data_IF_155322959433
#
_entry.id   IF_155322959433
#
_cell.length_a   1.000
_cell.length_b   1.000
_cell.length_c   1.000
_cell.angle_alpha   90.00
_cell.angle_beta   90.00
_cell.angle_gamma   90.00
#
_symmetry.space_group_name_H-M   'P 1'
#
loop_
_entity.id
_entity.type
_entity.pdbx_description
1 polymer ?
#
# COMPACT_ATOMS: atom_id res chain seq x y z
N UNK A 1 10.82 19.35 -20.76
CA UNK A 1 9.60 19.57 -20.49
C UNK A 1 8.45 19.26 -21.13
N UNK A 2 8.29 19.12 -22.74
CA UNK A 2 7.39 19.12 -23.15
C UNK A 2 7.11 17.21 -23.37
N UNK A 3 8.44 16.51 -23.33
CA UNK A 3 8.26 15.15 -23.12
C UNK A 3 7.68 14.56 -22.07
N UNK A 4 7.94 15.39 -20.95
CA UNK A 4 7.56 14.97 -19.38
C UNK A 4 5.98 15.11 -19.63
N UNK A 5 5.90 16.20 -19.80
CA UNK A 5 3.97 16.41 -20.22
C UNK A 5 3.43 15.53 -21.04
N UNK A 6 4.13 14.63 -22.33
CA UNK A 6 3.33 14.02 -22.97
C UNK A 6 3.66 12.81 -22.43
N UNK A 7 4.42 12.53 -21.21
CA UNK A 7 4.47 11.21 -20.71
C UNK A 7 2.99 11.50 -19.71
N UNK A 8 2.92 12.17 -18.99
CA UNK A 8 1.90 12.53 -17.88
C UNK A 8 0.73 12.14 -18.53
N UNK A 9 0.34 12.76 -19.80
CA UNK A 9 -0.89 13.15 -20.44
C UNK A 9 -1.29 11.52 -21.29
N UNK A 10 0.12 11.12 -21.24
CA UNK A 10 -0.25 9.08 -21.92
C UNK A 10 -0.55 8.26 -20.77
N UNK A 11 -0.24 8.47 -19.59
CA UNK A 11 -0.45 7.37 -18.54
C UNK A 11 -1.46 8.31 -18.24
N UNK A 12 -2.29 9.33 -18.14
CA UNK A 12 -3.46 10.11 -17.79
C UNK A 12 -4.03 9.10 -19.01
N UNK A 13 -4.55 9.30 -19.35
CA UNK A 13 -4.76 8.83 -21.01
C UNK A 13 -5.25 6.98 -20.79
N UNK A 14 -4.04 6.69 -20.65
CA UNK A 14 -4.12 5.18 -20.29
C UNK A 14 -5.21 4.64 -19.18
N UNK A 15 -4.96 5.47 -17.87
CA UNK A 15 -5.65 4.97 -16.82
C UNK A 15 -6.66 5.24 -16.56
N UNK A 16 -7.38 6.41 -17.59
CA UNK A 16 -8.55 7.13 -17.66
C UNK A 16 -9.87 6.21 -17.59
N UNK A 17 -9.56 5.29 -18.52
CA UNK A 17 -10.86 4.64 -18.38
C UNK A 17 -11.41 3.77 -17.61
N UNK A 18 -10.59 3.44 -17.03
CA UNK A 18 -10.78 2.25 -16.01
C UNK A 18 -11.02 2.91 -14.40
N UNK A 19 -10.23 4.31 -14.26
CA UNK A 19 -10.75 4.93 -12.99
C UNK A 19 -12.03 5.75 -13.27
N UNK A 20 -12.08 6.30 -14.16
CA UNK A 20 -13.62 6.71 -14.64
C UNK A 20 -14.82 5.57 -14.37
N UNK A 21 -14.38 4.32 -14.88
CA UNK A 21 -15.67 3.75 -14.48
C UNK A 21 -15.53 3.34 -13.47
N UNK A 22 -14.91 3.08 -12.49
CA UNK A 22 -14.71 3.03 -10.64
C UNK A 22 -15.07 3.79 -10.01
N UNK A 23 -14.67 5.13 -10.38
CA UNK A 23 -15.12 6.26 -9.38
C UNK A 23 -16.49 6.46 -9.46
N UNK A 24 -16.98 6.14 -10.76
CA UNK A 24 -18.41 6.60 -11.60
C UNK A 24 -19.62 5.47 -10.69
N UNK A 25 -18.94 4.11 -10.94
CA UNK A 25 -19.68 2.93 -10.41
C UNK A 25 -19.76 3.15 -8.91
N UNK A 26 -18.59 3.61 -8.13
CA UNK A 26 -18.76 4.09 -6.41
C UNK A 26 -19.74 5.25 -5.87
N UNK A 27 -19.40 6.13 -6.85
CA UNK A 27 -20.53 7.17 -7.00
C UNK A 27 -21.94 6.92 -6.63
N UNK A 28 -22.41 5.79 -7.71
CA UNK A 28 -23.76 5.48 -7.85
C UNK A 28 -24.02 4.70 -6.91
N UNK A 29 -23.38 3.65 -6.27
CA UNK A 29 -23.47 2.97 -5.38
C UNK A 29 -23.73 3.30 -4.09
N UNK A 30 -23.08 4.71 -4.11
CA UNK A 30 -22.82 5.18 -3.10
C UNK A 30 -24.84 6.64 -2.95
N UNK A 31 -25.09 7.11 -4.04
CA UNK A 31 -25.90 7.54 -4.34
C UNK A 31 -27.10 6.68 -4.12
N UNK A 32 -27.08 5.50 -4.21
CA UNK A 32 -28.54 4.32 -4.43
C UNK A 32 -28.91 3.89 -2.88
N UNK A 33 -27.69 3.94 -2.01
CA UNK A 33 -27.36 3.58 -0.77
C UNK A 33 -28.08 4.53 0.36
N UNK A 34 -27.44 5.75 0.30
CA UNK A 34 -27.14 7.26 0.98
C UNK A 34 -28.00 8.15 0.78
N UNK A 35 -28.46 8.10 -1.37
CA UNK A 35 -28.98 9.28 -1.77
C UNK A 35 -28.38 10.17 -2.56
N UNK A 36 -29.22 11.07 -3.30
CA UNK A 36 -28.72 11.73 -4.37
C UNK A 36 -27.78 12.55 -4.00
N UNK A 37 -27.79 13.00 -2.89
CA UNK A 37 -27.00 14.81 -2.32
C UNK A 37 -26.02 13.77 -1.18
N UNK A 38 -25.54 12.25 -1.42
CA UNK A 38 -24.23 12.23 -1.18
C UNK A 38 -22.80 12.84 -2.27
N UNK A 39 -22.23 13.39 -1.35
CA UNK A 39 -20.83 13.70 -1.84
C UNK A 39 -19.67 12.48 -1.88
N UNK A 40 -19.77 12.09 -3.15
CA UNK A 40 -17.84 11.40 -2.93
C UNK A 40 -16.32 12.39 -2.66
N UNK A 41 -15.74 12.22 -1.97
CA UNK A 41 -14.58 12.71 -2.26
C UNK A 41 -13.20 11.52 -2.36
N UNK A 42 -12.37 11.71 -3.36
CA UNK A 42 -11.40 10.81 -3.63
C UNK A 42 -10.17 11.43 -3.17
N UNK A 43 -9.59 10.98 -1.96
CA UNK A 43 -8.26 11.19 -1.54
C UNK A 43 -6.84 11.28 -3.09
N UNK A 44 -5.99 12.43 -3.21
CA UNK A 44 -5.33 12.38 -4.36
C UNK A 44 -3.67 12.21 -3.76
N UNK A 45 -3.11 11.67 -4.64
CA UNK A 45 -1.88 11.80 -4.54
C UNK A 45 -0.47 12.12 -3.63
N UNK A 46 -1.08 13.77 -3.53
CA UNK A 46 -0.69 14.86 -2.42
C UNK A 46 -1.38 15.15 -1.38
N UNK A 47 -2.57 14.10 -1.00
CA UNK A 47 -3.22 13.96 0.27
C UNK A 47 -4.25 15.12 0.36
N UNK A 48 -4.33 15.95 -0.74
CA UNK A 48 -5.60 16.57 -0.76
C UNK A 48 -6.46 15.93 -1.24
N UNK A 49 -8.16 16.65 -1.52
CA UNK A 49 -9.40 15.54 -1.94
C UNK A 49 -9.43 16.43 -3.51
N UNK A 50 -10.62 15.13 -4.38
CA UNK A 50 -11.10 15.47 -5.25
C UNK A 50 -12.54 14.94 -5.26
N UNK A 51 -12.88 15.76 -6.02
CA UNK A 51 -14.41 15.17 -6.20
C UNK A 51 -14.63 14.20 -7.77
N UNK A 52 -15.49 13.08 -7.54
CA UNK A 52 -15.48 11.81 -7.99
C UNK A 52 -15.00 12.35 -9.72
N UNK A 53 -16.11 13.14 -10.02
CA UNK A 53 -16.01 13.79 -11.24
C UNK A 53 -14.46 14.41 -11.68
N UNK A 54 -13.92 15.13 -11.11
CA UNK A 54 -12.41 15.49 -10.83
C UNK A 54 -11.24 14.65 -11.40
N UNK A 55 -11.51 13.35 -9.75
CA UNK A 55 -11.04 12.49 -9.86
C UNK A 55 -11.05 11.18 -10.86
N UNK A 56 -12.12 11.12 -11.92
CA UNK A 56 -12.51 10.17 -13.26
C UNK A 56 -11.86 11.66 -14.40
N UNK A 57 -11.56 12.58 -14.57
CA UNK A 57 -11.57 13.06 -15.58
C UNK A 57 -9.19 13.64 -15.41
N UNK A 58 -9.05 12.83 -14.38
CA UNK A 58 -7.46 13.53 -13.69
C UNK A 58 -6.66 12.02 -13.16
N UNK A 59 -7.06 11.17 -13.45
CA UNK A 59 -7.07 10.15 -12.63
C UNK A 59 -5.32 9.70 -12.28
N UNK A 60 -4.44 10.71 -13.05
CA UNK A 60 -3.06 10.40 -13.19
C UNK A 60 -2.66 10.71 -11.51
N UNK A 61 -3.40 12.01 -10.89
CA UNK A 61 -3.56 12.39 -9.67
C UNK A 61 -3.59 11.65 -8.29
N UNK A 62 -4.14 10.04 -8.60
CA UNK A 62 -4.60 9.22 -7.81
C UNK A 62 -3.64 7.83 -7.97
N UNK A 63 -2.30 7.95 -8.46
CA UNK A 63 -1.34 6.65 -8.78
C UNK A 63 -1.13 6.19 -7.11
N UNK A 64 -0.77 7.51 -6.61
CA UNK A 64 -0.29 6.71 -5.08
C UNK A 64 -1.57 7.33 -3.82
N UNK A 65 -2.59 7.69 -4.11
CA UNK A 65 -3.44 7.97 -3.36
C UNK A 65 -3.43 7.01 -2.17
N UNK A 66 -3.00 5.87 -2.21
CA UNK A 66 -3.21 5.10 -0.94
C UNK A 66 -1.86 5.17 -0.13
N UNK A 67 -0.91 5.01 -0.34
CA UNK A 67 0.04 5.36 0.81
C UNK A 67 0.00 6.97 1.26
N UNK A 68 -0.50 8.14 0.22
CA UNK A 68 -0.94 9.36 0.85
C UNK A 68 -2.07 9.37 1.66
N UNK A 69 -2.95 8.54 1.87
CA UNK A 69 -3.79 7.91 2.67
C UNK A 69 -3.58 7.69 3.99
N UNK A 70 -2.36 6.73 4.12
CA UNK A 70 -1.62 6.07 5.14
C UNK A 70 -1.04 7.41 5.86
N UNK A 71 -0.33 8.49 5.23
CA UNK A 71 0.46 9.05 5.54
C UNK A 71 -0.51 10.70 6.54
N UNK A 72 -1.12 10.32 5.69
CA UNK A 72 -2.49 11.83 5.91
C UNK A 72 -3.13 11.17 7.36
N UNK A 73 -3.49 10.17 7.24
CA UNK A 73 -4.02 9.30 8.46
C UNK A 73 -3.21 9.33 9.78
N UNK A 74 -2.16 8.92 9.66
CA UNK A 74 -0.77 8.92 10.17
C UNK A 74 -0.88 10.45 11.04
N UNK A 75 -0.42 11.52 10.13
CA UNK A 75 -0.02 13.07 10.42
C UNK A 75 -1.29 13.03 11.28
N UNK A 76 -2.50 12.78 11.14
CA UNK A 76 -4.23 13.11 11.87
C UNK A 76 -3.85 13.07 13.24
N UNK A 77 -3.46 11.54 13.12
CA UNK A 77 -3.56 11.20 14.81
C UNK A 77 -2.52 11.23 15.93
N UNK A 78 -1.30 11.42 15.11
CA UNK A 78 0.26 11.64 15.60
C UNK A 78 0.28 13.45 16.17
N UNK A 79 -0.02 14.23 15.42
CA UNK A 79 -0.59 15.41 15.69
C UNK A 79 -1.50 15.83 16.96
N UNK A 80 -2.68 15.08 17.03
CA UNK A 80 -3.82 15.50 18.06
C UNK A 80 -2.99 14.56 19.53
N UNK A 81 -1.94 13.50 19.25
CA UNK A 81 -1.41 13.47 20.31
C UNK A 81 -0.17 13.94 21.20
N UNK A 82 0.22 15.22 19.83
CA UNK A 82 0.93 16.32 20.51
C UNK A 82 2.87 15.91 19.38
N UNK A 83 2.65 14.60 18.89
CA UNK A 83 3.93 14.65 17.81
C UNK A 83 3.64 15.01 16.63
N UNK A 84 4.96 16.25 16.60
CA UNK A 84 5.17 16.89 15.09
C UNK A 84 6.09 15.58 14.48
N UNK A 85 6.98 15.47 14.68
CA UNK A 85 8.08 14.53 13.53
C UNK A 85 7.99 12.99 13.78
N UNK A 86 7.46 12.59 12.67
CA UNK A 86 7.25 10.93 13.08
C UNK A 86 7.50 9.95 11.92
N UNK A 87 7.99 9.16 11.68
CA UNK A 87 8.53 8.20 10.67
C UNK A 87 7.13 7.23 10.57
N UNK A 88 6.74 6.96 9.68
CA UNK A 88 5.50 6.55 8.94
C UNK A 88 5.98 5.16 8.49
N UNK A 89 5.57 4.06 8.97
CA UNK A 89 5.85 2.62 8.62
C UNK A 89 4.68 1.94 8.14
N UNK A 90 4.39 1.61 6.82
CA UNK A 90 2.93 0.54 6.38
C UNK A 90 3.31 -0.62 5.68
N UNK A 91 3.50 -1.58 6.84
CA UNK A 91 4.10 -2.73 5.96
C UNK A 91 2.96 -3.77 5.59
N UNK A 92 2.85 -3.83 4.32
CA UNK A 92 2.21 -4.52 3.77
C UNK A 92 2.40 -6.36 3.71
N UNK A 93 1.77 -7.36 2.76
CA UNK A 93 2.32 -8.64 2.67
C UNK A 93 3.33 -8.28 1.57
N UNK A 94 3.75 -7.36 1.15
CA UNK A 94 4.99 -7.50 -0.33
C UNK A 94 5.92 -6.37 -0.30
N UNK A 95 5.52 -5.41 -0.10
CA UNK A 95 6.28 -4.23 0.60
C UNK A 95 6.29 -3.29 1.79
N UNK A 96 6.78 -2.50 1.89
CA UNK A 96 6.71 -1.60 2.88
C UNK A 96 6.74 -0.40 2.83
N UNK A 97 5.53 0.77 3.16
CA UNK A 97 5.47 2.26 2.57
C UNK A 97 6.21 3.18 3.91
N UNK A 98 7.32 3.71 3.62
CA UNK A 98 7.81 4.80 5.03
C UNK A 98 7.92 5.96 4.14
N UNK A 99 7.42 6.84 5.26
CA UNK A 99 6.87 8.55 5.01
C UNK A 99 7.96 9.25 6.27
N UNK A 100 8.55 10.25 5.80
CA UNK A 100 8.69 11.22 6.72
C UNK A 100 8.63 12.26 7.58
N UNK A 101 7.51 12.82 8.30
CA UNK A 101 6.63 13.96 8.68
C UNK A 101 8.05 15.06 10.09
N UNK A 102 7.82 15.92 9.08
CA UNK A 102 8.14 17.01 9.81
C UNK A 102 7.53 18.20 10.50
N UNK A 103 7.75 18.59 11.36
CA UNK A 103 7.09 19.55 12.09
C UNK A 103 5.34 19.82 11.76
N UNK A 104 5.03 18.66 11.54
CA UNK A 104 3.50 18.62 11.29
C UNK A 104 3.29 18.49 9.79
N UNK A 105 4.19 18.43 9.06
CA UNK A 105 4.07 18.44 7.36
C UNK A 105 4.81 17.18 6.92
N UNK A 106 4.27 16.74 6.02
CA UNK A 106 4.23 15.33 4.90
C UNK A 106 5.08 16.47 3.47
N UNK A 107 6.55 15.81 3.60
CA UNK A 107 6.92 16.21 2.29
C UNK A 107 6.61 15.72 1.12
N UNK A 108 6.11 16.87 -0.25
CA UNK A 108 5.60 16.56 -1.41
C UNK A 108 6.51 16.34 -2.30
N UNK A 109 6.94 15.94 -3.39
CA UNK A 109 6.85 15.50 -4.52
C UNK A 109 6.54 15.87 -5.84
N UNK A 110 7.25 16.90 -6.71
CA UNK A 110 6.69 17.16 -7.98
C UNK A 110 6.46 16.41 -8.97
N UNK A 111 7.05 15.47 -8.70
CA UNK A 111 7.07 13.97 -9.86
C UNK A 111 6.98 12.65 -8.77
N UNK A 112 6.28 11.81 -9.47
CA UNK A 112 6.24 10.52 -8.87
C UNK A 112 6.58 9.28 -10.14
N UNK A 113 6.96 8.30 -9.87
CA UNK A 113 7.40 7.19 -10.86
C UNK A 113 7.00 5.90 -10.26
N UNK A 114 5.89 5.70 -11.19
CA UNK A 114 4.99 4.28 -11.63
C UNK A 114 5.77 3.50 -12.51
N UNK A 115 6.32 2.57 -12.00
CA UNK A 115 7.35 1.21 -12.79
C UNK A 115 8.52 2.47 -13.36
N UNK A 116 9.11 2.45 -14.55
CA UNK A 116 9.99 3.05 -14.88
C UNK A 116 9.62 4.30 -15.69
N UNK A 117 8.45 4.61 -15.69
CA UNK A 117 7.64 5.88 -16.08
C UNK A 117 7.75 7.08 -14.90
N UNK A 118 8.09 8.14 -15.48
CA UNK A 118 8.01 9.58 -15.04
C UNK A 118 6.84 10.53 -15.01
N UNK A 119 5.92 10.65 -13.96
CA UNK A 119 4.84 11.29 -13.94
C UNK A 119 4.79 12.51 -13.18
N UNK A 120 4.05 13.71 -13.99
CA UNK A 120 4.43 15.01 -13.32
C UNK A 120 3.33 14.93 -12.76
N UNK A 121 3.05 14.41 -11.25
CA UNK A 121 1.97 14.86 -11.11
C UNK A 121 2.13 14.85 -9.66
N UNK A 122 2.00 16.21 -8.55
CA UNK A 122 2.51 16.03 -7.01
C UNK A 122 2.21 14.61 -6.33
N UNK A 123 3.10 14.07 -5.49
CA UNK A 123 2.46 13.03 -4.46
C UNK A 123 3.53 13.26 -3.25
N UNK A 124 2.81 12.44 -2.28
CA UNK A 124 3.94 12.50 -0.82
C UNK A 124 5.00 11.90 -0.96
N UNK A 125 5.72 12.02 -0.10
CA UNK A 125 7.30 11.75 -0.29
C UNK A 125 7.21 10.11 0.36
N UNK A 126 6.56 9.33 -0.41
CA UNK A 126 6.47 7.85 0.15
C UNK A 126 7.79 7.10 -0.66
N UNK A 127 8.52 6.19 0.30
CA UNK A 127 9.56 5.16 -0.46
C UNK A 127 8.75 3.71 0.31
N UNK A 128 9.13 3.57 -1.09
CA UNK A 128 8.66 1.72 -0.96
C UNK A 128 9.76 0.93 -0.72
N UNK A 129 9.84 0.28 -0.32
CA UNK A 129 11.26 -0.66 0.33
C UNK A 129 10.34 -2.80 -0.05
N UNK A 130 10.85 -3.20 -1.05
CA UNK A 130 11.13 -4.52 -1.10
C UNK A 130 10.48 -5.74 0.07
N UNK A 131 10.23 -4.99 1.09
CA UNK A 131 9.95 -6.13 2.42
C UNK A 131 8.55 -6.01 3.02
N UNK A 132 7.89 -7.32 3.22
CA UNK A 132 6.85 -6.96 3.69
C UNK A 132 6.63 -8.37 4.16
N UNK A 133 5.45 -8.69 4.40
CA UNK A 133 4.94 -10.14 5.51
C UNK A 133 4.96 -11.40 4.60
N UNK A 134 4.83 -10.88 3.31
CA UNK A 134 5.49 -12.15 2.76
C UNK A 134 6.71 -12.51 1.70
N UNK A 135 7.15 -11.64 2.17
CA UNK A 135 9.11 -11.54 1.50
C UNK A 135 9.48 -13.10 2.68
N UNK A 136 10.33 -13.69 1.51
CA UNK A 136 10.64 -15.10 2.25
C UNK A 136 12.03 -14.88 2.82
N UNK A 137 12.84 -15.99 3.71
CA UNK A 137 13.53 -16.16 4.71
C UNK A 137 14.40 -16.90 4.14
N UNK A 138 15.43 -17.12 3.73
CA UNK A 138 16.26 -18.08 3.47
C UNK A 138 18.20 -17.76 3.62
N UNK A 139 18.75 -19.11 3.50
CA UNK A 139 20.10 -19.13 3.99
C UNK A 139 21.02 -19.40 2.48
N UNK A 140 21.83 -18.72 1.98
CA UNK A 140 22.45 -18.90 0.82
C UNK A 140 23.13 -19.75 1.33
N UNK A 141 23.76 -20.86 0.58
CA UNK A 141 24.82 -22.07 0.62
C UNK A 141 26.45 -21.29 0.52
N UNK A 142 26.48 -20.30 0.37
CA UNK A 142 27.54 -19.51 -0.05
C UNK A 142 28.41 -18.89 1.23
N UNK A 143 27.47 -17.96 1.41
CA UNK A 143 27.36 -16.89 2.71
C UNK A 143 26.98 -17.20 4.12
N UNK A 144 26.15 -18.03 4.35
CA UNK A 144 25.71 -18.86 5.70
C UNK A 144 25.01 -17.95 6.46
N UNK A 145 24.66 -16.80 6.02
CA UNK A 145 24.04 -15.53 6.12
C UNK A 145 22.53 -15.61 6.06
N UNK A 146 21.59 -15.48 7.03
CA UNK A 146 20.41 -15.36 7.50
C UNK A 146 20.12 -13.87 6.39
N UNK A 147 19.16 -14.62 5.21
CA UNK A 147 18.78 -13.41 4.55
C UNK A 147 16.88 -13.31 3.98
N UNK A 148 16.50 -12.66 4.06
CA UNK A 148 15.24 -11.68 3.96
C UNK A 148 14.81 -11.18 2.56
N UNK A 149 14.01 -11.88 1.93
CA UNK A 149 13.54 -11.45 0.25
C UNK A 149 14.64 -10.68 -0.16
N UNK A 150 14.67 -10.32 -1.79
CA UNK A 150 13.22 -9.61 -2.09
C UNK A 150 12.32 -10.24 -2.52
N UNK A 151 12.42 -11.56 -2.46
CA UNK A 151 11.33 -12.78 -3.27
C UNK A 151 10.27 -12.83 -2.02
N UNK A 152 9.48 -12.61 -2.73
CA UNK A 152 8.12 -13.05 -1.95
C UNK A 152 6.58 -13.93 -2.24
N UNK A 153 5.99 -14.32 -0.82
CA UNK A 153 5.40 -15.65 -1.60
C UNK A 153 3.99 -15.00 -1.84
N UNK A 154 3.60 -13.98 -1.92
CA UNK A 154 2.65 -13.23 -2.33
C UNK A 154 1.45 -13.20 -1.52
N UNK A 155 0.23 -13.40 -1.90
CA UNK A 155 -1.00 -13.60 -1.93
C UNK A 155 -1.45 -15.24 -1.78
N UNK A 156 -0.97 -15.77 -2.97
CA UNK A 156 -1.20 -16.71 -3.17
C UNK A 156 0.34 -17.40 -4.08
N UNK A 157 0.92 -18.57 -3.24
CA UNK A 157 0.82 -19.60 -2.24
C UNK A 157 0.76 -18.63 -1.18
N UNK A 158 1.66 -17.47 -0.64
CA UNK A 158 1.36 -16.66 0.22
C UNK A 158 2.20 -17.46 1.16
N UNK A 159 2.42 -16.91 2.67
CA UNK A 159 2.69 -17.63 4.05
C UNK A 159 2.22 -19.04 4.78
N UNK A 160 3.31 -20.08 4.44
CA UNK A 160 2.77 -21.25 5.18
C UNK A 160 1.35 -21.26 6.19
N UNK A 161 0.70 -20.27 6.90
CA UNK A 161 0.19 -20.19 7.96
C UNK A 161 -1.30 -19.72 6.87
N UNK A 162 -1.34 -19.39 6.27
CA UNK A 162 -2.25 -18.99 5.14
C UNK A 162 -3.53 -20.31 4.58
N UNK A 163 -2.44 -21.29 4.78
CA UNK A 163 -2.73 -22.96 4.04
C UNK A 163 -3.15 -22.90 2.76
N UNK A 164 -2.75 -21.95 1.82
CA UNK A 164 -3.05 -21.50 0.50
C UNK A 164 -1.37 -22.59 0.00
N UNK A 165 -0.96 -23.42 0.54
CA UNK A 165 0.12 -24.26 -0.20
C UNK A 165 2.01 -23.35 -0.45
N UNK A 166 1.68 -22.30 0.49
CA UNK A 166 3.15 -21.90 0.89
C UNK A 166 4.03 -22.97 1.52
N UNK A 167 4.97 -22.85 1.21
CA UNK A 167 6.05 -23.38 1.68
C UNK A 167 7.31 -23.01 2.87
N UNK A 168 7.63 -21.93 2.05
CA UNK A 168 8.65 -20.93 2.16
C UNK A 168 8.68 -20.64 3.58
N UNK A 169 9.60 -20.32 4.69
CA UNK A 169 9.32 -19.58 5.65
C UNK A 169 9.36 -17.93 5.45
N UNK A 170 8.41 -16.96 5.51
CA UNK A 170 8.23 -15.74 5.75
C UNK A 170 8.32 -14.97 7.07
N UNK A 171 7.87 -13.57 6.72
CA UNK A 171 8.45 -13.01 7.71
C UNK A 171 6.66 -12.92 8.59
N UNK A 172 6.20 -13.00 8.14
CA UNK A 172 4.68 -13.32 8.44
C UNK A 172 4.65 -14.45 9.40
N UNK A 173 5.19 -15.75 8.82
CA UNK A 173 5.20 -17.04 9.68
C UNK A 173 6.26 -16.91 10.98
N UNK A 174 7.34 -16.17 10.70
CA UNK A 174 8.00 -15.48 11.70
C UNK A 174 6.83 -14.84 13.28
N UNK A 175 6.56 -13.76 12.74
CA UNK A 175 5.39 -12.76 13.37
C UNK A 175 4.39 -14.18 14.13
N UNK A 176 4.09 -14.93 13.48
CA UNK A 176 3.12 -15.70 13.85
C UNK A 176 3.61 -16.76 14.87
N UNK A 177 5.03 -17.15 14.37
CA UNK A 177 5.93 -18.08 15.82
C UNK A 177 5.99 -17.28 16.99
N UNK A 178 6.35 -15.72 16.75
CA UNK A 178 6.84 -15.11 17.60
C UNK A 178 5.06 -14.70 18.75
N UNK A 179 4.51 -14.89 18.10
CA UNK A 179 3.30 -14.32 18.65
C UNK A 179 2.71 -12.83 18.52
N UNK A 180 3.44 -11.75 17.72
CA UNK A 180 3.35 -10.57 17.36
C UNK A 180 1.70 -10.90 16.00
N UNK A 181 1.39 -12.25 15.58
CA UNK A 181 0.00 -12.58 14.52
C UNK A 181 -0.43 -13.82 15.73
N UNK A 182 -1.77 -13.46 16.13
CA UNK A 182 -2.52 -14.20 16.73
C UNK A 182 -2.96 -15.02 15.83
N UNK A 183 -2.75 -16.44 16.20
CA UNK A 183 -3.54 -17.67 15.66
C UNK A 183 -4.76 -17.90 16.06
N UNK A 184 -5.19 -17.15 16.92
CA UNK A 184 -6.84 -17.80 17.48
C UNK A 184 -7.85 -16.64 16.86
N UNK A 185 -7.24 -15.87 15.86
CA UNK A 185 -8.30 -14.44 15.25
C UNK A 185 -8.28 -15.06 13.71
N UNK A 186 -9.55 -14.67 12.45
CA UNK A 186 -9.74 -14.69 11.59
C UNK A 186 -9.38 -13.33 11.32
N UNK A 187 -8.07 -13.40 10.12
CA UNK A 187 -7.49 -12.49 8.84
C UNK A 187 -8.27 -11.91 8.22
N UNK A 188 -8.80 -10.34 7.94
CA UNK A 188 -9.70 -10.46 6.79
C UNK A 188 -11.55 -10.93 7.09
N UNK A 189 -11.56 -11.68 7.92
CA UNK A 189 -12.87 -11.88 7.97
C UNK A 189 -12.96 -13.19 8.06
N UNK A 190 -12.63 -14.47 6.98
CA UNK A 190 -12.80 -15.70 7.14
C UNK A 190 -11.15 -16.37 7.12
N UNK A 191 -10.28 -15.89 7.11
CA UNK A 191 -9.18 -16.40 7.17
C UNK A 191 -8.17 -17.05 8.37
N UNK A 192 -8.26 -17.84 8.85
CA UNK A 192 -7.54 -18.85 9.85
C UNK A 192 -6.12 -18.71 9.71
N UNK A 193 -5.42 -18.30 10.69
CA UNK A 193 -4.00 -18.96 10.73
C UNK A 193 -3.80 -20.15 10.87
N UNK A 194 -2.78 -20.52 10.52
CA UNK A 194 -2.37 -21.82 10.88
C UNK A 194 -0.80 -21.78 11.96
N UNK A 195 -0.69 -22.16 13.29
CA UNK A 195 0.83 -21.41 13.71
C UNK A 195 1.52 -22.86 13.36
N UNK A 196 0.71 -23.86 13.41
CA UNK A 196 1.44 -25.36 13.42
C UNK A 196 2.26 -25.16 12.01
N UNK A 197 2.03 -24.79 10.92
CA UNK A 197 2.52 -24.57 9.30
C UNK A 197 3.57 -23.59 9.82
N UNK A 198 3.10 -22.42 10.51
CA UNK A 198 4.39 -21.66 10.34
C UNK A 198 5.71 -21.76 11.21
N UNK A 199 5.21 -22.74 12.24
CA UNK A 199 6.50 -23.54 12.71
C UNK A 199 7.18 -24.47 11.90
N UNK A 200 6.28 -25.28 11.11
CA UNK A 200 7.07 -26.45 10.52
C UNK A 200 8.03 -25.15 9.06
N UNK A 201 7.87 -24.20 8.77
CA UNK A 201 8.16 -23.68 8.16
C UNK A 201 9.65 -22.94 8.35
N UNK A 202 9.43 -22.75 9.86
CA UNK A 202 10.57 -21.72 10.37
C UNK A 202 11.69 -22.99 10.56
N UNK A 203 11.56 -23.82 11.09
CA UNK A 203 12.44 -25.02 11.51
C UNK A 203 12.95 -25.54 10.55
#
# INVERSE_FOLDING_TARGET
QEYERTETTVVNSYVRPEVARYVNNLQNALSDRLGDDTQLSILRSDGGLASSRAAAESPVNLLMSGPAGGVTGALFFCTKAGFSNILTFDMGGTSTDVALIQNGRARVRRETFVGDVRVRAPSVDVRTVGAGGGSIAFVPELTKALRVGPESAGAVPGPACYMKGGEAPTVCDANVVLGYLPSDVQLGGDMQINRDASVAAVQ
#
